data_IF_825335159985
#
_entry.id   IF_825335159985
#
_cell.length_a   1.000
_cell.length_b   1.000
_cell.length_c   1.000
_cell.angle_alpha   90.00
_cell.angle_beta   90.00
_cell.angle_gamma   90.00
#
_symmetry.space_group_name_H-M   'P 1'
#
loop_
_entity.id
_entity.type
_entity.pdbx_description
1 polymer ?
2 non-polymer ?
3 non-polymer ?
4 water ?
#
# COMPACT_ATOMS: atom_id res chain seq x y z
N UNK A 1 -7.55 23.50 -9.73
CA UNK A 1 -8.28 24.35 -10.67
C UNK A 1 -9.43 23.59 -11.31
N UNK A 2 -9.43 22.26 -11.15
CA UNK A 2 -10.44 21.41 -11.75
C UNK A 2 -11.39 20.80 -10.72
N UNK A 3 -11.25 21.15 -9.45
CA UNK A 3 -12.26 20.77 -8.48
C UNK A 3 -11.83 19.64 -7.57
N UNK A 4 -12.82 19.16 -6.81
CA UNK A 4 -12.55 18.28 -5.68
C UNK A 4 -11.87 16.98 -6.10
N UNK A 5 -12.32 16.36 -7.20
CA UNK A 5 -11.73 15.08 -7.57
C UNK A 5 -10.26 15.23 -7.92
N UNK A 6 -9.91 16.27 -8.68
CA UNK A 6 -8.51 16.53 -8.98
C UNK A 6 -7.70 16.74 -7.71
N UNK A 7 -8.26 17.49 -6.77
CA UNK A 7 -7.57 17.74 -5.51
C UNK A 7 -7.41 16.46 -4.70
N UNK A 8 -8.43 15.60 -4.70
CA UNK A 8 -8.33 14.33 -3.98
C UNK A 8 -7.18 13.50 -4.53
N UNK A 9 -7.10 13.38 -5.85
CA UNK A 9 -6.07 12.54 -6.44
C UNK A 9 -4.67 13.10 -6.16
N UNK A 10 -4.53 14.43 -6.15
CA UNK A 10 -3.23 14.99 -5.81
C UNK A 10 -2.88 14.70 -4.36
N UNK A 11 -3.87 14.76 -3.46
CA UNK A 11 -3.63 14.42 -2.06
C UNK A 11 -3.20 12.97 -1.93
N UNK A 12 -3.84 12.07 -2.67
CA UNK A 12 -3.45 10.67 -2.64
C UNK A 12 -2.03 10.47 -3.17
N UNK A 13 -1.67 11.20 -4.23
CA UNK A 13 -0.27 11.19 -4.69
C UNK A 13 0.67 11.52 -3.54
N UNK A 14 0.30 12.52 -2.73
CA UNK A 14 1.15 12.94 -1.62
C UNK A 14 1.21 11.88 -0.54
N UNK A 15 0.09 11.21 -0.25
CA UNK A 15 0.12 10.10 0.71
C UNK A 15 1.11 9.04 0.26
N UNK A 16 1.04 8.67 -1.02
CA UNK A 16 1.92 7.64 -1.55
C UNK A 16 3.39 8.05 -1.44
N UNK A 17 3.70 9.30 -1.79
CA UNK A 17 5.06 9.80 -1.65
C UNK A 17 5.55 9.65 -0.22
N UNK A 18 4.70 9.99 0.75
CA UNK A 18 5.11 9.87 2.15
C UNK A 18 5.36 8.41 2.52
N UNK A 19 4.47 7.50 2.09
CA UNK A 19 4.63 6.09 2.45
C UNK A 19 5.91 5.50 1.88
N UNK A 20 6.39 6.04 0.76
CA UNK A 20 7.62 5.58 0.12
C UNK A 20 8.86 6.29 0.63
N UNK A 21 8.71 7.32 1.46
CA UNK A 21 9.82 8.18 1.85
C UNK A 21 10.61 7.58 3.02
N UNK A 22 11.82 8.10 3.22
CA UNK A 22 12.70 7.56 4.25
C UNK A 22 12.07 7.67 5.64
N UNK A 23 11.20 8.64 5.84
CA UNK A 23 10.52 8.84 7.12
C UNK A 23 9.97 7.54 7.71
N UNK A 24 9.43 6.66 6.86
CA UNK A 24 8.75 5.46 7.32
C UNK A 24 9.49 4.18 6.97
N UNK A 25 10.77 4.28 6.60
CA UNK A 25 11.47 3.13 6.04
C UNK A 25 11.69 2.00 7.05
N UNK A 26 11.62 2.27 8.36
CA UNK A 26 11.85 1.19 9.32
C UNK A 26 10.79 0.10 9.21
N UNK A 27 9.57 0.45 8.79
CA UNK A 27 8.50 -0.53 8.67
C UNK A 27 7.88 -0.61 7.28
N UNK A 28 8.10 0.38 6.42
CA UNK A 28 7.44 0.36 5.11
C UNK A 28 8.19 -0.46 4.08
N UNK A 29 9.47 -0.76 4.29
CA UNK A 29 10.26 -1.33 3.20
C UNK A 29 9.74 -2.67 2.65
N UNK A 30 9.09 -3.56 3.42
CA UNK A 30 8.57 -4.79 2.79
C UNK A 30 7.49 -4.54 1.76
N UNK A 31 6.98 -3.31 1.68
CA UNK A 31 5.85 -2.98 0.83
C UNK A 31 6.25 -2.12 -0.35
N UNK A 32 7.55 -1.88 -0.53
CA UNK A 32 8.02 -1.04 -1.62
C UNK A 32 7.83 -1.69 -2.99
N UNK A 33 8.01 -3.01 -3.08
CA UNK A 33 8.09 -3.73 -4.34
C UNK A 33 7.26 -5.00 -4.27
N UNK A 34 6.91 -5.60 -5.42
CA UNK A 34 6.17 -6.86 -5.38
C UNK A 34 6.95 -7.93 -4.62
N UNK A 35 6.21 -8.72 -3.83
CA UNK A 35 6.79 -9.88 -3.18
C UNK A 35 7.44 -10.76 -4.24
N UNK A 36 8.72 -11.09 -4.04
CA UNK A 36 9.43 -12.03 -4.90
C UNK A 36 9.38 -13.39 -4.22
N UNK A 37 8.34 -14.15 -4.53
CA UNK A 37 8.10 -15.41 -3.83
C UNK A 37 9.21 -16.42 -4.09
N UNK A 38 9.75 -16.42 -5.31
CA UNK A 38 10.86 -17.31 -5.63
C UNK A 38 12.08 -16.99 -4.77
N UNK A 39 12.48 -15.72 -4.73
CA UNK A 39 13.67 -15.34 -3.96
C UNK A 39 13.49 -15.57 -2.47
N UNK A 40 12.27 -15.38 -1.95
CA UNK A 40 12.01 -15.61 -0.53
C UNK A 40 11.70 -17.07 -0.22
N UNK A 41 11.67 -17.94 -1.24
CA UNK A 41 11.38 -19.37 -1.08
C UNK A 41 10.02 -19.60 -0.43
N UNK A 42 9.03 -18.80 -0.84
CA UNK A 42 7.66 -18.93 -0.34
C UNK A 42 6.84 -19.61 -1.44
N UNK A 43 6.84 -20.94 -1.42
CA UNK A 43 6.25 -21.70 -2.51
C UNK A 43 4.73 -21.72 -2.48
N UNK A 44 4.11 -21.22 -1.41
CA UNK A 44 2.66 -21.15 -1.33
C UNK A 44 2.12 -19.73 -1.48
N UNK A 45 2.97 -18.72 -1.68
CA UNK A 45 2.50 -17.34 -1.59
C UNK A 45 1.42 -17.04 -2.63
N UNK A 46 1.68 -17.37 -3.89
CA UNK A 46 0.72 -17.06 -4.95
C UNK A 46 -0.47 -18.01 -4.97
N UNK A 47 -0.40 -19.12 -4.25
CA UNK A 47 -1.58 -19.95 -4.08
C UNK A 47 -2.54 -19.36 -3.06
N UNK A 48 -2.04 -18.59 -2.10
CA UNK A 48 -2.87 -18.02 -1.05
C UNK A 48 -3.25 -16.58 -1.36
N UNK A 49 -2.34 -15.81 -1.94
CA UNK A 49 -2.58 -14.41 -2.28
C UNK A 49 -2.85 -14.33 -3.78
N UNK A 50 -4.12 -14.13 -4.14
CA UNK A 50 -4.52 -14.14 -5.54
C UNK A 50 -4.31 -12.81 -6.24
N UNK A 51 -4.22 -11.71 -5.48
CA UNK A 51 -4.09 -10.37 -6.05
C UNK A 51 -2.98 -9.64 -5.31
N UNK A 52 -1.73 -9.93 -5.63
CA UNK A 52 -0.62 -9.21 -5.00
C UNK A 52 -0.72 -7.72 -5.24
N UNK A 53 -0.22 -6.95 -4.28
CA UNK A 53 -0.20 -5.50 -4.44
C UNK A 53 0.92 -4.93 -3.59
N UNK A 54 1.49 -3.81 -4.04
CA UNK A 54 2.63 -3.19 -3.38
C UNK A 54 2.67 -1.73 -3.79
N UNK A 55 3.49 -0.94 -3.09
CA UNK A 55 3.46 0.51 -3.28
C UNK A 55 3.96 0.92 -4.66
N UNK A 56 4.95 0.21 -5.22
CA UNK A 56 5.42 0.59 -6.56
C UNK A 56 4.33 0.38 -7.61
N UNK A 57 3.50 -0.64 -7.43
CA UNK A 57 2.40 -0.86 -8.36
C UNK A 57 1.32 0.19 -8.18
N UNK A 58 0.99 0.53 -6.93
CA UNK A 58 0.05 1.61 -6.69
C UNK A 58 0.56 2.90 -7.32
N UNK A 59 1.88 3.15 -7.23
CA UNK A 59 2.45 4.35 -7.83
C UNK A 59 2.30 4.35 -9.34
N UNK A 60 2.62 3.23 -9.98
CA UNK A 60 2.46 3.15 -11.43
C UNK A 60 1.02 3.45 -11.83
N UNK A 61 0.06 2.83 -11.13
CA UNK A 61 -1.34 3.01 -11.48
C UNK A 61 -1.81 4.43 -11.18
N UNK A 62 -1.38 4.99 -10.05
CA UNK A 62 -1.80 6.34 -9.69
C UNK A 62 -1.19 7.38 -10.63
N UNK A 63 0.09 7.20 -10.98
CA UNK A 63 0.73 8.12 -11.92
C UNK A 63 0.07 8.06 -13.29
N UNK A 64 -0.40 6.88 -13.71
CA UNK A 64 -1.16 6.71 -14.93
C UNK A 64 -2.61 7.09 -14.83
N UNK A 65 -3.02 7.61 -13.67
CA UNK A 65 -4.39 8.01 -13.35
C UNK A 65 -5.39 6.88 -13.65
N UNK A 66 -5.00 5.65 -13.29
CA UNK A 66 -5.85 4.47 -13.45
C UNK A 66 -6.88 4.32 -12.33
N UNK A 67 -6.70 5.02 -11.21
CA UNK A 67 -7.72 5.02 -10.17
C UNK A 67 -8.72 6.13 -10.45
N UNK A 68 -10.00 5.82 -10.64
CA UNK A 68 -10.95 6.87 -11.02
C UNK A 68 -11.26 7.83 -9.89
N UNK A 69 -11.02 7.44 -8.65
CA UNK A 69 -11.30 8.30 -7.50
C UNK A 69 -10.42 7.84 -6.34
N UNK A 70 -10.49 8.60 -5.25
CA UNK A 70 -9.64 8.29 -4.10
C UNK A 70 -9.98 6.94 -3.50
N UNK A 71 -11.24 6.52 -3.60
CA UNK A 71 -11.61 5.23 -3.03
C UNK A 71 -10.97 4.09 -3.80
N UNK A 72 -10.78 4.25 -5.11
CA UNK A 72 -10.10 3.22 -5.88
C UNK A 72 -8.65 3.08 -5.45
N UNK A 73 -7.98 4.21 -5.25
CA UNK A 73 -6.62 4.21 -4.74
C UNK A 73 -6.55 3.55 -3.37
N UNK A 74 -7.48 3.92 -2.47
CA UNK A 74 -7.45 3.36 -1.12
C UNK A 74 -7.66 1.85 -1.14
N UNK A 75 -8.49 1.36 -2.06
CA UNK A 75 -8.74 -0.08 -2.13
C UNK A 75 -7.46 -0.86 -2.42
N UNK A 76 -6.62 -0.36 -3.33
CA UNK A 76 -5.39 -1.09 -3.62
C UNK A 76 -4.41 -0.99 -2.46
N UNK A 77 -4.33 0.18 -1.80
CA UNK A 77 -3.44 0.28 -0.65
C UNK A 77 -3.89 -0.68 0.44
N UNK A 78 -5.20 -0.75 0.69
CA UNK A 78 -5.68 -1.65 1.72
C UNK A 78 -5.58 -3.11 1.31
N UNK A 79 -5.65 -3.40 0.01
CA UNK A 79 -5.42 -4.77 -0.47
C UNK A 79 -4.01 -5.23 -0.13
N UNK A 80 -3.03 -4.34 -0.29
CA UNK A 80 -1.66 -4.62 0.10
C UNK A 80 -1.56 -5.02 1.57
N UNK A 81 -2.20 -4.25 2.46
CA UNK A 81 -2.18 -4.59 3.88
C UNK A 81 -2.91 -5.91 4.13
N UNK A 82 -4.08 -6.07 3.52
CA UNK A 82 -4.89 -7.27 3.74
C UNK A 82 -4.15 -8.53 3.31
N UNK A 83 -3.41 -8.46 2.20
CA UNK A 83 -2.61 -9.61 1.78
C UNK A 83 -1.62 -10.01 2.87
N UNK A 84 -1.00 -9.02 3.51
CA UNK A 84 -0.04 -9.30 4.56
C UNK A 84 -0.73 -9.93 5.77
N UNK A 85 -1.89 -9.41 6.16
CA UNK A 85 -2.62 -10.01 7.26
C UNK A 85 -3.11 -11.41 6.93
N UNK A 86 -3.46 -11.66 5.67
CA UNK A 86 -4.00 -12.97 5.29
C UNK A 86 -2.92 -14.04 5.26
N UNK A 87 -1.73 -13.69 4.75
CA UNK A 87 -0.74 -14.72 4.44
C UNK A 87 0.08 -15.13 5.66
N UNK A 88 0.44 -14.19 6.51
CA UNK A 88 1.45 -14.41 7.54
C UNK A 88 0.81 -14.80 8.87
N UNK A 89 1.56 -15.43 9.77
CA UNK A 89 1.04 -15.66 11.13
C UNK A 89 0.72 -14.34 11.81
N UNK A 90 -0.35 -14.28 12.60
CA UNK A 90 -0.79 -12.98 13.13
C UNK A 90 0.20 -12.33 14.08
N UNK A 91 1.10 -13.09 14.70
CA UNK A 91 2.08 -12.49 15.60
C UNK A 91 3.40 -12.19 14.91
N UNK A 92 3.47 -12.33 13.59
CA UNK A 92 4.72 -12.10 12.89
C UNK A 92 5.05 -10.62 12.84
N UNK A 93 6.35 -10.33 12.91
CA UNK A 93 6.83 -8.96 12.82
C UNK A 93 6.31 -8.23 11.57
N UNK A 94 6.18 -8.94 10.45
CA UNK A 94 5.76 -8.25 9.22
C UNK A 94 4.33 -7.75 9.34
N UNK A 95 3.48 -8.44 10.11
CA UNK A 95 2.13 -7.95 10.35
C UNK A 95 2.17 -6.66 11.16
N UNK A 96 3.07 -6.59 12.15
CA UNK A 96 3.22 -5.36 12.92
C UNK A 96 3.74 -4.23 12.04
N UNK A 97 4.61 -4.56 11.09
CA UNK A 97 5.11 -3.54 10.17
C UNK A 97 4.00 -3.03 9.26
N UNK A 98 3.19 -3.94 8.73
CA UNK A 98 2.05 -3.54 7.92
C UNK A 98 1.11 -2.64 8.72
N UNK A 99 0.88 -2.98 9.98
CA UNK A 99 -0.04 -2.20 10.80
C UNK A 99 0.51 -0.81 11.09
N UNK A 100 1.82 -0.69 11.35
CA UNK A 100 2.44 0.62 11.52
C UNK A 100 2.24 1.48 10.28
N UNK A 101 2.44 0.89 9.10
CA UNK A 101 2.25 1.65 7.87
C UNK A 101 0.79 1.96 7.64
N UNK A 102 -0.11 1.01 7.96
CA UNK A 102 -1.52 1.30 7.79
C UNK A 102 -1.98 2.40 8.76
N UNK A 103 -1.40 2.47 9.96
CA UNK A 103 -1.74 3.56 10.87
C UNK A 103 -1.47 4.90 10.20
N UNK A 104 -0.33 5.01 9.52
CA UNK A 104 0.01 6.23 8.80
C UNK A 104 -0.99 6.47 7.69
N UNK A 105 -1.22 5.44 6.87
CA UNK A 105 -2.13 5.60 5.74
C UNK A 105 -3.52 6.05 6.20
N UNK A 106 -4.10 5.35 7.18
CA UNK A 106 -5.47 5.67 7.57
C UNK A 106 -5.56 7.06 8.17
N UNK A 107 -4.54 7.48 8.91
CA UNK A 107 -4.54 8.83 9.47
C UNK A 107 -4.51 9.88 8.36
N UNK A 108 -3.60 9.72 7.39
CA UNK A 108 -3.54 10.70 6.30
C UNK A 108 -4.81 10.68 5.46
N UNK A 109 -5.30 9.48 5.15
CA UNK A 109 -6.48 9.38 4.29
C UNK A 109 -7.70 9.99 4.96
N UNK A 110 -7.82 9.81 6.28
CA UNK A 110 -8.96 10.35 7.00
C UNK A 110 -9.00 11.86 6.95
N UNK A 111 -7.83 12.50 6.80
CA UNK A 111 -7.73 13.95 6.82
C UNK A 111 -7.65 14.54 5.42
N UNK A 112 -8.01 13.77 4.40
CA UNK A 112 -8.14 14.33 3.06
C UNK A 112 -9.26 15.36 3.05
N UNK A 113 -8.98 16.61 2.65
CA UNK A 113 -10.02 17.64 2.57
C UNK A 113 -11.12 17.29 1.58
X LIG B 1 9.00 -8.45 1.57
X LIG B 1 7.13 -11.11 4.22
X LIG B 1 7.66 -8.41 1.69
X LIG B 1 5.74 -11.42 4.06
X LIG B 1 4.87 -10.27 3.49
X LIG B 1 12.28 -9.86 2.84
X LIG B 1 7.99 -11.95 5.06
X LIG B 1 5.82 -12.36 1.62
X LIG B 1 8.93 -14.24 5.07
X LIG B 1 7.33 -12.57 6.10
X LIG B 1 14.55 -10.28 3.11
X LIG B 1 11.87 -10.56 3.96
X LIG B 1 15.42 -11.64 4.99
X LIG B 1 16.36 -13.40 6.57
X LIG B 1 17.87 -15.44 6.46
X LIG B 1 16.93 -14.73 8.67
X LIG B 1 16.51 -11.20 4.83
X LIG B 1 15.21 -12.79 5.87
X LIG B 1 15.89 -13.84 7.94
X LIG B 1 17.36 -15.89 7.82
X LIG B 1 16.24 -16.82 7.65
X LIG B 1 16.86 -14.55 5.72
X LIG B 1 14.23 -11.01 4.24
X LIG B 1 13.54 -9.69 2.39
X LIG B 1 13.72 -8.93 1.22
X LIG B 1 14.89 -9.22 0.50
X LIG B 1 12.91 -11.16 4.68
X LIG B 1 11.16 -9.26 2.11
X LIG B 1 9.72 -9.31 2.31
X LIG B 1 9.14 -10.19 3.18
X LIG B 1 7.83 -10.18 3.30
X LIG B 1 8.37 -13.75 6.51
X LIG B 1 8.79 -13.18 4.20
X LIG B 1 5.48 -12.66 3.13
X LIG B 1 3.69 -10.21 3.65
X LIG B 1 5.58 -9.27 2.74
X LIG B 1 4.83 -8.12 2.19
X LIG B 1 7.07 -9.29 2.55
X LIG C 1 -0.94 14.86 2.00
X LIG C 1 -0.06 15.92 1.69
X LIG C 1 -1.15 14.69 3.45
X LIG C 1 0.02 14.41 4.17
#
# INVERSE_FOLDING_TARGET
SMGKLSEHLRYCDSILREMLSKKHAAYAWPFYKPVDAEALELHDYHDIIKHPMDLSTVKRKMDGREYPDAQGFAADVRLMFSNCYKYNPPDHEVVAMARKLQDVFEMRFAKMP
R78 N1 N3 C4 C5 C6 C7 C8 C10 C13 C15 C17 C20 C21 C22 C24 C28 O2 N6 C29 N7 C30 C23 C18 C16 O3 C31 C19 N5 C1 N2 C2 C14 C12 C9 O1 N4 C11 C3
EDO C1 O1 C2 O2
#
